data_IF_831658355177
#
_entry.id   IF_831658355177
#
_cell.length_a   1.000
_cell.length_b   1.000
_cell.length_c   1.000
_cell.angle_alpha   90.00
_cell.angle_beta   90.00
_cell.angle_gamma   90.00
#
_symmetry.space_group_name_H-M   'P 1'
#
loop_
_entity.id
_entity.type
_entity.pdbx_description
1 polymer ?
#
# COMPACT_ATOMS: atom_id res chain seq x y z
N UNK A 1 -3.54 12.45 0.98
CA UNK A 1 -4.29 12.07 -0.09
C UNK A 1 -4.35 10.53 0.17
N UNK A 2 -5.84 9.82 -0.36
CA UNK A 2 -5.94 8.83 -0.07
C UNK A 2 -5.35 7.60 -1.44
N UNK A 3 -4.44 6.42 -1.33
CA UNK A 3 -4.15 6.15 -2.90
C UNK A 3 -4.53 4.49 -2.56
N UNK A 4 -4.67 3.69 -3.89
CA UNK A 4 -4.55 2.15 -3.34
C UNK A 4 -3.44 1.60 -3.88
N UNK A 5 -3.19 1.28 -3.04
CA UNK A 5 -1.79 -0.13 -3.15
C UNK A 5 -1.47 -1.32 -3.51
N UNK A 6 -0.95 -2.18 -4.06
CA UNK A 6 -0.50 -3.82 -3.44
C UNK A 6 0.28 -4.03 -3.22
N UNK A 7 0.80 -5.06 -2.63
CA UNK A 7 1.94 -5.92 -1.42
C UNK A 7 2.55 -6.26 -2.86
N UNK A 8 4.34 -6.46 -3.22
CA UNK A 8 5.15 -6.85 -4.19
C UNK A 8 5.08 -8.16 -3.60
N UNK A 9 5.25 -8.54 -2.17
CA UNK A 9 5.15 -9.48 -1.61
C UNK A 9 3.90 -10.60 -0.64
N UNK A 10 4.28 -11.47 -0.35
CA UNK A 10 3.25 -12.02 0.55
C UNK A 10 3.54 -11.33 1.88
N UNK A 11 1.91 -10.65 2.62
CA UNK A 11 2.26 -10.61 3.79
C UNK A 11 0.32 -9.84 4.21
N UNK A 12 -0.34 -9.88 5.25
CA UNK A 12 -1.07 -9.22 5.51
C UNK A 12 -1.14 -7.97 6.28
N UNK A 13 -1.77 -6.74 5.70
CA UNK A 13 -1.90 -5.65 5.96
C UNK A 13 -2.98 -5.18 6.99
N UNK A 14 -2.82 -4.23 8.00
CA UNK A 14 -3.85 -3.98 8.69
C UNK A 14 -3.54 -2.36 8.85
N UNK A 15 -4.66 -2.04 8.92
CA UNK A 15 -4.71 -0.19 9.54
C UNK A 15 -4.07 0.06 10.82
N UNK A 16 -3.27 1.42 10.31
CA UNK A 16 -2.77 2.12 11.08
C UNK A 16 -1.28 1.70 10.91
N UNK A 17 -0.52 0.16 9.79
CA UNK A 17 0.91 0.00 9.66
C UNK A 17 1.38 1.37 8.56
N UNK A 18 2.53 1.65 9.29
CA UNK A 18 3.03 2.71 8.88
C UNK A 18 3.85 2.99 7.49
N UNK A 19 4.17 3.75 6.59
CA UNK A 19 4.39 3.71 5.35
C UNK A 19 6.11 4.18 5.37
N UNK A 20 6.99 3.64 4.79
CA UNK A 20 8.53 3.93 5.01
C UNK A 20 8.97 4.06 3.00
N UNK A 21 9.69 5.58 2.82
CA UNK A 21 10.47 5.50 1.86
C UNK A 21 12.00 5.88 1.95
N UNK A 22 13.24 5.50 2.00
CA UNK A 22 14.38 5.90 1.87
C UNK A 22 14.37 5.80 3.44
N UNK A 23 13.59 4.97 4.35
CA UNK A 23 14.02 5.31 5.88
C UNK A 23 13.21 6.12 6.18
N UNK A 24 12.10 7.27 5.65
CA UNK A 24 11.58 8.29 5.97
C UNK A 24 10.00 7.62 6.18
N UNK A 25 9.62 8.07 7.08
CA UNK A 25 8.03 7.62 7.12
C UNK A 25 7.10 8.76 6.74
N UNK A 26 6.18 8.19 5.40
CA UNK A 26 5.49 8.67 4.67
C UNK A 26 4.22 9.20 4.63
N UNK A 27 3.63 8.09 5.82
CA UNK A 27 2.19 8.22 6.13
C UNK A 27 1.75 6.64 6.69
N UNK A 28 0.65 5.87 6.22
CA UNK A 28 0.23 5.21 6.88
C UNK A 28 -0.93 4.44 6.13
N UNK A 29 -1.25 3.34 6.32
CA UNK A 29 -2.06 2.29 5.75
C UNK A 29 -3.57 2.18 6.60
N UNK A 30 -4.81 3.26 5.83
CA UNK A 30 -6.32 3.16 6.47
C UNK A 30 -6.85 2.24 6.46
N UNK A 31 -6.97 1.32 5.31
CA UNK A 31 -7.61 0.12 5.36
C UNK A 31 -7.33 -1.17 3.82
N UNK A 32 -7.25 -2.39 4.63
CA UNK A 32 -6.16 -3.17 3.35
C UNK A 32 -6.41 -4.93 4.24
N UNK A 33 -6.44 -5.28 3.31
CA UNK A 33 -6.61 -7.05 3.56
C UNK A 33 -6.45 -7.78 1.72
N UNK A 34 -6.66 -9.07 2.12
CA UNK A 34 -6.16 -9.86 0.75
C UNK A 34 -7.04 -10.17 -0.30
N UNK A 35 -7.32 -9.43 -1.31
CA UNK A 35 -8.31 -9.76 -2.49
C UNK A 35 -7.99 -10.79 -2.94
N UNK A 36 -9.37 -11.97 -3.15
CA UNK A 36 -9.23 -13.25 -3.97
C UNK A 36 -9.55 -13.13 -5.32
N UNK A 37 -9.74 -12.33 -5.69
CA UNK A 37 -9.49 -12.02 -6.96
C UNK A 37 -8.49 -11.05 -7.63
N UNK A 38 -7.67 -10.49 -6.99
CA UNK A 38 -6.22 -10.02 -7.64
C UNK A 38 -4.98 -10.93 -7.03
N UNK A 39 -5.81 -12.25 -6.20
CA UNK A 39 -4.72 -13.05 -5.59
C UNK A 39 -3.93 -12.40 -4.86
N UNK A 40 -3.31 -11.11 -3.94
CA UNK A 40 -2.64 -10.54 -3.63
C UNK A 40 -3.50 -9.40 -2.67
N UNK A 41 -2.42 -8.97 -1.81
CA UNK A 41 -3.03 -7.84 -0.51
C UNK A 41 -2.64 -6.58 -1.26
N UNK A 42 -3.86 -5.95 -1.20
CA UNK A 42 -4.41 -4.73 -1.41
C UNK A 42 -4.70 -3.66 -0.44
N UNK A 43 -4.81 -2.39 -0.11
CA UNK A 43 -5.13 -1.38 0.89
C UNK A 43 -5.44 -0.17 0.44
N UNK A 44 -5.60 0.97 0.87
CA UNK A 44 -5.74 1.86 0.67
C UNK A 44 -4.61 2.92 1.73
N UNK A 45 -4.18 3.44 1.56
CA UNK A 45 -2.81 4.32 2.28
C UNK A 45 -3.22 5.76 1.93
N UNK A 46 -3.16 6.52 3.33
CA UNK A 46 -2.41 8.23 3.18
C UNK A 46 -1.23 8.44 3.44
N UNK A 47 -0.90 8.91 1.87
CA UNK A 47 0.60 9.57 1.58
C UNK A 47 0.56 10.74 1.74
N UNK A 48 1.91 11.35 1.84
CA UNK A 48 2.12 12.73 1.30
C UNK A 48 2.07 12.73 -0.15
N UNK A 49 1.91 13.83 -0.78
CA UNK A 49 1.54 14.13 -2.03
C UNK A 49 3.01 14.36 -2.76
N UNK A 50 3.74 14.22 -2.49
CA UNK A 50 5.20 14.13 -3.01
C UNK A 50 5.45 12.44 -3.53
N UNK A 51 4.89 11.59 -2.61
CA UNK A 51 5.55 10.23 -2.76
C UNK A 51 3.95 9.00 -3.14
N UNK A 52 3.00 10.15 -3.91
CA UNK A 52 1.99 9.49 -4.35
C UNK A 52 1.71 8.87 -5.64
N UNK A 53 2.70 9.32 -6.66
CA UNK A 53 2.65 8.98 -8.15
C UNK A 53 2.41 7.52 -8.24
N UNK A 54 1.67 7.46 -9.20
CA UNK A 54 1.39 5.83 -10.11
C UNK A 54 2.50 5.34 -10.00
N UNK A 55 2.65 3.93 -9.36
CA UNK A 55 4.20 3.36 -9.69
C UNK A 55 4.88 3.32 -8.58
N UNK A 56 4.42 4.62 -7.50
CA UNK A 56 5.88 4.98 -6.46
C UNK A 56 5.69 3.20 -5.86
N UNK A 57 7.04 3.05 -5.20
CA UNK A 57 7.49 2.15 -4.29
C UNK A 57 7.25 2.73 -3.38
N UNK A 58 7.09 1.64 -2.02
CA UNK A 58 7.72 2.18 -1.00
C UNK A 58 7.25 1.06 0.20
N UNK A 59 8.12 0.82 1.64
CA UNK A 59 7.83 -0.28 2.24
C UNK A 59 7.00 0.21 3.39
N UNK A 60 6.31 -1.01 3.64
CA UNK A 60 5.11 -0.81 4.67
C UNK A 60 5.86 -1.69 6.31
N UNK A 61 5.63 -1.22 7.06
CA UNK A 61 5.97 -1.82 8.82
C UNK A 61 5.47 -2.75 9.19
N UNK A 62 5.35 -4.31 9.01
CA UNK A 62 4.33 -4.97 9.30
C UNK A 62 5.16 -6.34 10.46
N UNK A 63 4.53 -5.85 11.42
CA UNK A 63 5.54 -7.09 12.71
C UNK A 63 7.13 -6.60 12.66
N UNK A 64 7.21 -5.72 12.56
CA UNK A 64 8.78 -5.27 12.36
C UNK A 64 9.34 -5.59 11.48
N UNK A 65 8.73 -5.89 10.49
CA UNK A 65 9.11 -6.04 8.89
C UNK A 65 9.00 -5.28 8.09
N UNK A 66 9.60 -5.07 6.73
CA UNK A 66 9.38 -3.71 5.91
C UNK A 66 8.89 -4.55 4.68
N UNK A 67 7.90 -4.71 4.00
CA UNK A 67 7.51 -5.25 2.75
C UNK A 67 7.33 -4.34 2.18
N UNK A 68 7.90 -4.61 0.52
CA UNK A 68 7.32 -3.49 -0.75
C UNK A 68 5.89 -3.29 -1.01
N UNK A 69 5.75 -2.07 -1.20
CA UNK A 69 4.52 -1.86 -2.12
C UNK A 69 4.46 -1.34 -3.10
N UNK A 70 3.51 -0.77 -3.70
CA UNK A 70 3.27 0.51 -5.05
C UNK A 70 1.78 0.57 -5.67
N UNK A 71 2.27 1.71 -5.76
CA UNK A 71 0.93 2.68 -5.83
C UNK A 71 0.25 2.37 -6.83
N UNK A 72 -0.55 2.48 -7.12
CA UNK A 72 -1.59 1.75 -8.27
C UNK A 72 -3.04 2.96 -8.40
N UNK A 73 -3.48 2.98 -10.17
CA UNK A 73 -4.90 3.70 -10.27
C UNK A 73 -5.53 2.85 -9.32
N UNK A 74 -6.49 4.17 -9.13
CA UNK A 74 -7.99 3.73 -9.11
C UNK A 74 -9.18 3.83 -10.28
N UNK A 75 -10.09 2.60 -10.01
CA UNK A 75 -10.34 1.75 -9.17
C UNK A 75 -9.24 0.63 -9.15
N UNK A 76 -9.03 -0.36 -8.16
CA UNK A 76 -8.34 -1.97 -7.84
C UNK A 76 -8.58 -2.48 -9.04
N UNK A 77 -10.12 -2.38 -9.45
CA UNK A 77 -10.73 -3.57 -10.41
C UNK A 77 -11.78 -2.66 -10.84
N UNK A 78 -12.16 -2.92 -12.32
CA UNK A 78 -12.56 -2.54 -13.28
C UNK A 78 -13.63 -3.67 -13.76
N UNK A 79 -14.89 -4.07 -13.41
CA UNK A 79 -15.83 -4.75 -14.01
C UNK A 79 -16.58 -3.87 -15.22
N UNK A 80 -15.80 -4.42 -16.13
CA UNK A 80 -16.66 -4.36 -17.57
C UNK A 80 -17.49 -4.80 -17.98
#
# INVERSE_FOLDING_TARGET
MAYNFYLLNRGIIRKNYKLFKNGVEIGYVTSGGFSPTLKNTIGLALVETQYSSIGTEFDIEIRNKLLKAKVVPTPFYRNI
#
